data_IF_376116717968
#
_entry.id   IF_376116717968
#
_cell.length_a   1.000
_cell.length_b   1.000
_cell.length_c   1.000
_cell.angle_alpha   90.00
_cell.angle_beta   90.00
_cell.angle_gamma   90.00
#
_symmetry.space_group_name_H-M   'P 1'
#
loop_
_entity.id
_entity.type
_entity.pdbx_description
1 polymer ?
#
# COMPACT_ATOMS: atom_id res chain seq x y z
N UNK A 1 31.67 -2.58 -20.03
CA UNK A 1 31.71 -3.82 -18.89
C UNK A 1 31.97 -3.09 -17.75
N UNK A 2 30.57 -2.45 -16.90
CA UNK A 2 30.41 -2.35 -15.84
C UNK A 2 30.36 -3.00 -14.95
N UNK A 3 30.74 -3.22 -13.53
CA UNK A 3 30.73 -4.72 -12.68
C UNK A 3 29.42 -4.64 -12.75
N UNK A 4 28.40 -5.53 -12.45
CA UNK A 4 27.39 -6.30 -12.20
C UNK A 4 27.66 -6.20 -10.54
N UNK A 5 27.65 -5.27 -9.17
CA UNK A 5 27.81 -5.34 -8.57
C UNK A 5 26.52 -5.93 -8.01
N UNK A 6 26.80 -7.43 -7.70
CA UNK A 6 25.28 -8.04 -6.82
C UNK A 6 25.15 -7.18 -5.65
N UNK A 7 24.22 -6.24 -5.08
CA UNK A 7 23.97 -5.73 -3.90
C UNK A 7 23.75 -6.78 -3.15
N UNK A 8 24.18 -7.10 -2.28
CA UNK A 8 23.98 -8.10 -1.50
C UNK A 8 23.35 -7.04 0.15
N UNK A 9 22.16 -7.97 0.06
CA UNK A 9 20.97 -7.32 1.00
C UNK A 9 21.79 -8.18 2.31
N UNK A 10 22.07 -7.19 3.22
CA UNK A 10 21.78 -7.35 4.90
C UNK A 10 20.77 -7.16 5.27
N UNK A 11 21.03 -7.39 6.59
CA UNK A 11 19.62 -7.54 7.60
C UNK A 11 19.59 -5.61 7.81
N UNK A 12 20.29 -5.16 7.61
CA UNK A 12 20.52 -3.67 7.81
C UNK A 12 19.99 -2.82 6.38
N UNK A 13 20.06 -3.03 5.42
CA UNK A 13 20.04 -2.62 4.09
C UNK A 13 18.73 -2.53 3.24
N UNK A 14 18.11 -1.55 2.57
CA UNK A 14 17.01 -1.41 1.92
C UNK A 14 17.12 -0.28 0.56
N UNK A 15 18.38 -0.72 -0.24
CA UNK A 15 18.35 -0.04 -1.07
C UNK A 15 17.82 0.89 -1.65
N UNK A 16 15.94 0.01 -2.19
CA UNK A 16 14.87 0.58 -2.35
C UNK A 16 14.55 1.90 -2.07
N UNK A 17 14.24 2.02 0.08
CA UNK A 17 13.86 2.89 0.55
C UNK A 17 15.51 4.01 0.95
N UNK A 18 16.54 3.54 0.82
CA UNK A 18 17.47 4.59 0.15
C UNK A 18 17.39 5.39 -0.90
N UNK A 19 17.15 4.49 -1.74
CA UNK A 19 16.57 5.22 -3.20
C UNK A 19 15.42 6.67 -2.92
N UNK A 20 14.41 5.95 -2.63
CA UNK A 20 13.68 6.69 -2.21
C UNK A 20 14.12 8.09 -1.21
N UNK A 21 14.70 8.01 -0.10
CA UNK A 21 14.72 8.80 0.85
C UNK A 21 15.94 9.71 -0.06
N UNK A 22 17.28 9.53 -0.72
CA UNK A 22 17.58 10.41 -1.83
C UNK A 22 16.52 11.29 -2.89
N UNK A 23 15.97 10.84 -3.25
CA UNK A 23 15.12 11.16 -4.56
C UNK A 23 14.03 12.32 -3.63
N UNK A 24 13.28 12.02 -2.20
CA UNK A 24 12.51 13.23 -1.99
C UNK A 24 13.47 14.19 -0.99
N UNK A 25 14.64 14.01 -0.77
CA UNK A 25 15.66 15.15 -0.54
C UNK A 25 16.28 15.88 -1.30
N UNK A 26 16.03 15.56 -2.68
CA UNK A 26 16.73 16.05 -4.00
C UNK A 26 15.82 16.67 -4.65
N UNK A 27 14.62 16.39 -3.93
CA UNK A 27 13.03 17.22 -5.07
C UNK A 27 12.10 17.12 -4.06
N UNK A 28 11.82 18.29 -2.76
CA UNK A 28 11.39 18.36 -1.66
C UNK A 28 9.89 18.60 -2.35
N UNK A 29 9.07 18.18 -1.81
CA UNK A 29 7.18 18.59 -2.08
C UNK A 29 7.06 18.22 -3.44
N UNK A 30 7.79 17.86 -4.55
CA UNK A 30 7.40 17.21 -5.96
C UNK A 30 6.01 15.64 -5.53
N UNK A 31 6.68 15.09 -4.71
CA UNK A 31 5.90 14.55 -4.74
C UNK A 31 4.30 14.37 -4.80
N UNK A 32 3.85 15.41 -4.24
CA UNK A 32 2.14 16.25 -3.93
C UNK A 32 2.01 17.41 -4.96
N UNK A 33 3.42 17.85 -5.92
CA UNK A 33 3.49 19.05 -6.45
C UNK A 33 2.32 18.71 -7.85
N UNK A 34 3.15 17.30 -8.39
CA UNK A 34 2.66 17.25 -9.98
C UNK A 34 1.13 16.68 -9.92
N UNK A 35 0.16 16.95 -9.13
CA UNK A 35 -0.90 17.22 -8.99
C UNK A 35 -1.47 18.03 -8.65
N UNK A 36 -0.95 18.99 -8.77
CA UNK A 36 -1.64 20.40 -8.95
C UNK A 36 -2.17 21.17 -9.73
N UNK A 37 -3.41 21.26 -9.84
CA UNK A 37 -3.99 21.93 -11.07
C UNK A 37 -3.84 23.15 -12.12
N UNK A 38 -2.60 23.85 -11.09
CA UNK A 38 -2.20 25.01 -11.48
C UNK A 38 -0.95 24.75 -11.74
N UNK A 39 -0.77 23.76 -11.84
CA UNK A 39 1.37 23.38 -12.58
C UNK A 39 0.78 23.18 -14.09
N UNK A 40 2.30 23.91 -15.04
CA UNK A 40 1.89 23.80 -15.99
C UNK A 40 2.02 22.23 -17.07
N UNK A 41 1.13 21.29 -17.88
CA UNK A 41 1.59 20.34 -18.36
C UNK A 41 3.17 20.05 -18.98
N UNK A 42 3.79 21.28 -19.01
CA UNK A 42 5.02 20.48 -19.18
C UNK A 42 6.16 20.39 -17.85
N UNK A 43 5.67 21.12 -17.02
CA UNK A 43 6.27 20.69 -15.90
C UNK A 43 5.90 19.89 -14.91
N UNK A 44 4.32 19.27 -15.29
CA UNK A 44 3.67 17.80 -14.64
C UNK A 44 4.81 16.74 -15.58
N UNK A 45 4.40 16.41 -16.78
CA UNK A 45 5.38 15.99 -17.25
C UNK A 45 6.59 15.49 -16.86
N UNK A 46 7.75 16.92 -16.95
CA UNK A 46 9.12 16.39 -16.21
C UNK A 46 9.37 15.86 -14.95
N UNK A 47 8.17 16.39 -14.45
CA UNK A 47 8.19 15.82 -12.51
C UNK A 47 7.62 14.38 -12.46
N UNK A 48 6.93 13.58 -13.66
CA UNK A 48 6.10 12.66 -13.72
C UNK A 48 7.42 11.40 -14.26
N UNK A 49 8.16 12.25 -15.23
CA UNK A 49 9.04 11.42 -15.47
C UNK A 49 10.29 10.98 -14.97
N UNK A 50 10.54 12.02 -14.08
CA UNK A 50 11.75 12.04 -12.62
C UNK A 50 11.18 10.51 -11.94
N UNK A 51 10.25 9.94 -12.00
CA UNK A 51 10.26 8.60 -11.57
C UNK A 51 10.31 7.64 -12.33
N UNK A 52 11.91 6.86 -12.61
CA UNK A 52 12.13 5.73 -13.22
C UNK A 52 11.12 4.19 -12.41
N UNK A 53 10.20 4.10 -13.22
CA UNK A 53 9.38 2.94 -13.22
C UNK A 53 9.87 1.68 -13.16
N UNK A 54 11.43 1.66 -13.42
CA UNK A 54 12.55 0.25 -13.25
C UNK A 54 12.41 0.26 -11.71
N UNK A 55 12.80 0.88 -11.02
CA UNK A 55 12.86 1.22 -9.59
C UNK A 55 11.84 0.32 -9.03
N UNK A 56 10.60 0.58 -9.23
CA UNK A 56 9.54 -0.46 -8.76
C UNK A 56 10.06 -1.77 -9.41
N UNK A 57 10.11 -2.20 -10.52
CA UNK A 57 10.20 -3.33 -11.43
C UNK A 57 11.08 -4.69 -10.82
N UNK A 58 12.42 -3.18 -10.58
CA UNK A 58 13.35 -4.01 -9.43
C UNK A 58 13.53 -4.53 -8.06
N UNK A 59 12.32 -4.51 -7.61
CA UNK A 59 12.50 -3.95 -5.89
C UNK A 59 10.86 -4.49 -5.49
N UNK A 60 10.05 -3.47 -5.74
CA UNK A 60 8.86 -3.60 -5.44
C UNK A 60 7.85 -2.54 -5.91
N UNK A 61 6.74 -2.83 -6.51
CA UNK A 61 5.42 -1.55 -6.13
C UNK A 61 5.82 -0.79 -5.08
N UNK A 62 5.12 -1.32 -3.73
CA UNK A 62 5.14 -0.16 -2.21
C UNK A 62 6.72 -0.46 -1.97
N UNK A 63 6.90 0.87 -1.05
CA UNK A 63 8.43 0.60 -0.74
C UNK A 63 8.67 -0.03 0.73
N UNK A 64 9.24 -1.11 1.01
CA UNK A 64 9.21 -1.20 2.38
C UNK A 64 9.94 -0.19 3.59
N UNK A 65 9.61 0.26 4.21
CA UNK A 65 10.06 0.91 5.41
C UNK A 65 10.23 0.04 6.59
N UNK A 66 11.52 0.36 7.30
CA UNK A 66 12.38 -0.28 8.55
C UNK A 66 10.65 -0.55 9.62
N UNK A 67 9.52 0.19 9.65
CA UNK A 67 8.87 0.66 10.66
C UNK A 67 7.60 -0.72 9.95
N UNK A 68 7.42 -0.81 8.71
CA UNK A 68 6.30 -1.89 8.43
C UNK A 68 7.37 -3.40 8.25
N UNK A 69 8.42 -3.08 8.38
CA UNK A 69 8.93 -5.00 8.31
C UNK A 69 9.12 -5.24 9.74
N UNK A 70 9.18 -4.25 10.82
CA UNK A 70 9.24 -4.42 12.14
C UNK A 70 7.43 -5.17 12.21
N UNK A 71 6.67 -4.61 11.67
CA UNK A 71 5.21 -4.74 12.23
C UNK A 71 5.06 -5.74 11.60
N UNK A 72 5.47 -6.43 10.71
CA UNK A 72 5.21 -7.50 9.83
C UNK A 72 6.00 -8.73 10.23
N UNK A 73 7.02 -8.73 11.04
CA UNK A 73 7.72 -8.99 11.89
C UNK A 73 7.12 -9.63 12.96
N UNK A 74 6.58 -8.99 13.48
CA UNK A 74 5.81 -9.25 15.08
C UNK A 74 4.29 -10.14 14.55
N UNK A 75 3.64 -10.51 13.30
CA UNK A 75 3.08 -11.39 13.07
C UNK A 75 3.63 -12.72 12.48
N UNK A 76 4.92 -12.36 12.01
CA UNK A 76 5.15 -14.12 11.67
C UNK A 76 4.85 -15.35 12.40
N UNK A 77 4.95 -16.39 11.94
CA UNK A 77 5.51 -16.65 10.09
C UNK A 77 4.35 -16.26 9.40
N UNK A 78 5.39 -15.71 8.36
CA UNK A 78 4.40 -15.52 7.04
C UNK A 78 4.23 -16.57 5.71
N UNK A 79 3.22 -16.12 5.19
CA UNK A 79 2.67 -16.12 3.72
C UNK A 79 2.55 -14.85 2.88
N UNK A 80 3.52 -15.05 1.93
CA UNK A 80 3.34 -13.76 0.96
C UNK A 80 2.63 -14.57 -0.89
N UNK A 81 1.55 -13.97 -0.99
CA UNK A 81 0.74 -14.25 -2.32
C UNK A 81 0.94 -13.01 -3.19
N UNK A 82 1.51 -13.29 -4.65
CA UNK A 82 2.03 -12.39 -5.54
C UNK A 82 3.23 -11.46 -5.11
N UNK A 83 4.49 -12.52 -4.78
CA UNK A 83 5.54 -11.94 -4.01
C UNK A 83 6.41 -11.13 -5.24
N UNK A 84 5.88 -11.75 -6.19
CA UNK A 84 6.75 -11.20 -7.05
C UNK A 84 8.43 -11.87 -7.13
N UNK A 85 9.41 -10.53 -7.56
CA UNK A 85 11.11 -10.85 -7.12
C UNK A 85 11.04 -11.42 -5.39
N UNK A 86 10.08 -11.48 -4.96
CA UNK A 86 10.47 -11.92 -3.56
C UNK A 86 11.57 -10.28 -2.44
N UNK A 87 11.35 -9.10 -2.53
CA UNK A 87 12.18 -8.17 -1.96
C UNK A 87 11.62 -8.17 -0.67
N UNK A 88 10.15 -7.99 -0.98
CA UNK A 88 9.67 -7.75 0.92
C UNK A 88 10.09 -9.24 1.53
N UNK A 89 9.74 -10.87 1.13
CA UNK A 89 10.15 -11.97 1.38
C UNK A 89 11.59 -11.49 2.03
N UNK A 90 12.78 -11.20 1.18
CA UNK A 90 14.17 -11.06 1.69
C UNK A 90 14.13 -10.05 2.70
N UNK A 91 13.85 -9.42 2.67
CA UNK A 91 14.44 -8.17 3.84
C UNK A 91 13.55 -8.81 5.03
N UNK A 92 12.36 -9.78 4.85
CA UNK A 92 11.70 -10.59 6.67
C UNK A 92 12.52 -11.25 6.82
N UNK A 93 13.17 -11.84 6.05
CA UNK A 93 14.15 -13.08 6.25
C UNK A 93 15.27 -12.97 6.55
N UNK A 94 16.02 -11.91 6.01
CA UNK A 94 17.06 -10.94 6.83
C UNK A 94 16.95 -10.66 8.47
N UNK A 95 15.92 -10.45 8.42
CA UNK A 95 15.25 -10.44 9.99
C UNK A 95 14.84 -11.10 10.52
N UNK A 96 14.97 -12.47 10.38
CA UNK A 96 14.60 -13.62 10.91
C UNK A 96 13.22 -14.14 10.64
N UNK A 97 12.88 -13.73 9.78
CA UNK A 97 11.12 -14.21 9.72
C UNK A 97 11.20 -15.61 9.03
N UNK A 98 10.23 -16.17 9.61
CA UNK A 98 9.90 -17.25 8.16
C UNK A 98 9.04 -16.87 7.07
N UNK A 99 9.54 -17.05 5.97
CA UNK A 99 8.53 -16.65 5.31
C UNK A 99 8.58 -17.76 3.74
N UNK A 100 7.27 -17.93 3.69
CA UNK A 100 6.95 -18.66 2.17
C UNK A 100 6.19 -17.71 1.24
N UNK A 101 7.10 -17.92 0.16
CA UNK A 101 6.44 -16.60 -0.73
C UNK A 101 6.16 -17.09 -1.91
N UNK A 102 5.23 -16.87 -2.55
CA UNK A 102 4.27 -17.75 -3.57
C UNK A 102 4.24 -16.76 -4.80
N UNK A 103 4.55 -16.98 -5.71
CA UNK A 103 3.98 -15.95 -7.31
C UNK A 103 3.13 -17.17 -8.52
N UNK A 104 2.51 -16.67 -9.20
CA UNK A 104 2.37 -17.22 -10.35
C UNK A 104 3.52 -17.65 -11.17
N UNK A 105 4.64 -16.32 -11.46
CA UNK A 105 5.52 -16.42 -12.45
C UNK A 105 6.57 -16.32 -11.73
N UNK A 106 7.83 -17.80 -11.60
CA UNK A 106 9.02 -17.67 -11.56
C UNK A 106 9.94 -18.09 -12.16
N UNK A 107 11.53 -17.54 -11.28
CA UNK A 107 12.79 -17.84 -12.67
C UNK A 107 12.53 -18.96 -13.58
N UNK A 108 12.92 -19.17 -14.52
CA UNK A 108 12.99 -20.52 -15.44
C UNK A 108 11.51 -20.59 -15.82
N UNK A 109 10.89 -20.16 -15.94
CA UNK A 109 9.20 -20.04 -16.71
C UNK A 109 9.09 -19.94 -18.33
N UNK A 110 10.11 -19.06 -18.36
CA UNK A 110 10.07 -18.77 -20.09
C UNK A 110 9.83 -19.30 -21.11
N UNK A 111 9.85 -20.49 -21.02
CA UNK A 111 9.63 -21.94 -22.32
C UNK A 111 8.37 -22.26 -22.42
N UNK A 112 7.57 -21.80 -22.13
CA UNK A 112 5.83 -22.92 -22.44
C UNK A 112 4.48 -21.70 -23.17
N UNK A 113 4.86 -20.31 -22.86
CA UNK A 113 3.77 -19.54 -22.98
C UNK A 113 3.55 -19.29 -24.41
N UNK A 114 4.62 -19.40 -25.56
CA UNK A 114 4.85 -19.24 -26.82
C UNK A 114 3.91 -20.41 -27.97
N UNK A 115 3.30 -21.33 -27.45
CA UNK A 115 2.65 -22.43 -28.49
C UNK A 115 1.03 -22.60 -28.26
N UNK A 116 0.40 -22.21 -27.45
CA UNK A 116 -1.09 -21.77 -27.24
C UNK A 116 -1.60 -20.73 -27.93
N UNK A 117 -0.96 -20.14 -28.59
CA UNK A 117 -1.51 -18.73 -29.12
C UNK A 117 -1.94 -18.82 -30.52
N UNK A 118 -1.41 -19.97 -31.40
CA UNK A 118 -1.56 -19.74 -32.65
C UNK A 118 -3.01 -21.03 -33.26
N UNK A 119 -3.43 -21.44 -32.53
CA UNK A 119 -4.59 -22.18 -32.80
C UNK A 119 -6.21 -21.96 -32.66
N UNK A 120 -6.78 -20.56 -33.07
CA UNK A 120 -7.91 -20.05 -33.42
C UNK A 120 -7.41 -19.04 -34.45
N UNK A 121 -7.38 -18.98 -35.27
CA UNK A 121 -6.99 -18.51 -36.73
C UNK A 121 -8.19 -18.79 -38.11
N UNK A 122 -9.35 -19.16 -37.92
CA UNK A 122 -10.23 -19.44 -39.66
C UNK A 122 -11.40 -19.16 -39.32
N UNK A 123 -12.16 -18.36 -40.00
CA UNK A 123 -13.08 -18.10 -40.65
C UNK A 123 -14.45 -19.39 -40.61
N UNK A 124 -15.44 -18.06 -40.62
CA UNK A 124 -16.34 -17.49 -41.60
C UNK A 124 -17.47 -16.90 -41.68
N UNK A 125 -17.72 -15.72 -42.29
CA UNK A 125 -18.75 -14.87 -42.88
C UNK A 125 -20.41 -14.59 -41.86
N UNK A 126 -20.49 -13.35 -42.65
CA UNK A 126 -21.89 -12.75 -42.24
C UNK A 126 -22.72 -13.07 -43.35
N UNK A 127 -23.90 -13.67 -43.33
CA UNK A 127 -25.29 -13.45 -44.04
C UNK A 127 -26.72 -13.30 -42.97
N UNK A 128 -27.54 -12.24 -43.73
CA UNK A 128 -29.03 -12.30 -43.21
C UNK A 128 -29.64 -13.21 -43.51
N UNK A 129 -30.78 -13.13 -42.84
CA UNK A 129 -32.07 -14.02 -43.37
C UNK A 129 -33.24 -14.13 -42.53
N UNK A 130 -34.34 -13.32 -42.85
CA UNK A 130 -35.71 -12.98 -42.10
C UNK A 130 -36.62 -14.21 -42.16
N UNK A 131 -37.85 -13.97 -41.38
CA UNK A 131 -38.78 -14.73 -41.14
C UNK A 131 -38.94 -15.93 -40.64
N UNK A 132 -40.14 -16.37 -39.73
CA UNK A 132 -41.57 -15.78 -39.31
C UNK A 132 -42.37 -16.56 -38.09
N UNK A 133 -43.54 -16.22 -37.72
CA UNK A 133 -44.87 -16.67 -37.35
C UNK A 133 -44.31 -17.00 -35.78
N UNK A 134 -45.68 -17.17 -35.31
CA UNK A 134 -46.53 -15.83 -34.70
C UNK A 134 -47.43 -16.77 -33.32
N UNK A 135 -47.99 -15.82 -33.63
CA UNK A 135 -49.64 -16.11 -32.21
C UNK A 135 -49.31 -16.57 -30.74
N UNK A 136 -50.00 -15.79 -29.85
CA UNK A 136 -50.84 -14.68 -29.29
C UNK A 136 -51.06 -15.01 -27.77
N UNK A 137 -51.06 -14.14 -26.71
CA UNK A 137 -53.11 -13.44 -26.57
C UNK A 137 -52.66 -12.85 -25.57
N UNK A 138 -53.33 -11.32 -25.36
CA UNK A 138 -54.45 -10.61 -24.28
C UNK A 138 -53.67 -10.66 -22.99
N UNK A 139 -53.49 -9.52 -22.27
CA UNK A 139 -54.72 -8.36 -21.75
C UNK A 139 -54.40 -7.16 -21.23
N UNK A 140 -55.07 -6.24 -21.29
CA UNK A 140 -55.79 -5.21 -20.50
C UNK A 140 -54.39 -3.69 -19.94
N UNK A 141 -55.04 -2.90 -20.52
CA UNK A 141 -55.61 -1.77 -20.09
C UNK A 141 -54.50 -0.45 -18.73
N UNK A 142 -54.51 0.56 -19.29
CA UNK A 142 -55.39 1.44 -18.96
C UNK A 142 -54.61 3.04 -19.60
N UNK A 143 -54.71 3.99 -20.02
CA UNK A 143 -55.22 5.20 -20.08
C UNK A 143 -54.41 6.08 -19.53
N UNK A 144 -55.06 7.62 -20.35
CA UNK A 144 -53.79 8.98 -20.21
C UNK A 144 -52.89 9.21 -20.79
N UNK A 145 -52.84 10.27 -21.08
CA UNK A 145 -53.16 11.30 -22.01
C UNK A 145 -51.89 12.50 -21.89
N UNK A 146 -52.26 13.49 -22.94
CA UNK A 146 -51.44 14.55 -23.33
C UNK A 146 -50.39 15.05 -23.71
N UNK A 147 -50.50 16.03 -25.15
CA UNK A 147 -49.74 16.38 -26.18
C UNK A 147 -48.89 17.37 -25.52
N UNK A 148 -47.73 18.01 -26.31
CA UNK A 148 -47.18 18.98 -26.48
C UNK A 148 -45.85 18.87 -27.31
N UNK A 149 -45.95 19.08 -28.64
CA UNK A 149 -45.63 20.09 -29.75
C UNK A 149 -44.53 20.09 -29.77
N UNK A 150 -44.30 19.98 -31.66
CA UNK A 150 -42.97 19.68 -32.27
C UNK A 150 -42.43 21.25 -31.95
N UNK A 151 -41.26 21.31 -32.00
CA UNK A 151 -40.51 22.52 -32.71
C UNK A 151 -38.69 22.18 -32.99
N UNK A 152 -39.06 22.18 -34.70
CA UNK A 152 -37.52 21.56 -34.83
C UNK A 152 -36.79 23.25 -35.08
N UNK A 153 -35.85 22.85 -34.63
CA UNK A 153 -34.84 24.23 -35.15
C UNK A 153 -33.39 23.82 -35.73
N UNK A 154 -32.85 23.47 -36.82
CA UNK A 154 -31.57 23.32 -37.52
C UNK A 154 -30.65 23.69 -36.76
N UNK A 155 -29.59 23.91 -36.20
CA UNK A 155 -28.54 23.37 -37.53
C UNK A 155 -27.39 24.58 -37.01
N UNK A 156 -26.03 24.32 -36.77
CA UNK A 156 -24.93 24.82 -37.31
C UNK A 156 -23.42 24.17 -36.83
N UNK A 157 -22.69 23.67 -37.68
CA UNK A 157 -22.01 22.32 -37.42
C UNK A 157 -20.28 22.66 -36.83
N UNK A 158 -20.54 21.61 -35.84
CA UNK A 158 -19.23 21.47 -35.09
C UNK A 158 -18.18 20.76 -36.05
N UNK A 159 -16.92 21.82 -36.36
CA UNK A 159 -15.90 21.54 -37.01
C UNK A 159 -15.05 20.68 -36.02
N UNK A 160 -14.84 19.61 -36.74
CA UNK A 160 -13.99 18.45 -36.17
C UNK A 160 -12.15 18.87 -36.29
N UNK A 161 -12.02 19.10 -35.06
CA UNK A 161 -10.09 19.43 -34.63
C UNK A 161 -9.65 17.91 -34.52
N UNK A 162 -8.88 17.70 -35.33
CA UNK A 162 -8.94 15.96 -34.77
C UNK A 162 -7.66 16.03 -33.70
N UNK A 163 -8.65 14.73 -33.30
CA UNK A 163 -7.59 14.37 -31.87
C UNK A 163 -6.38 13.53 -32.42
N UNK A 164 -5.58 13.94 -32.80
CA UNK A 164 -4.04 13.04 -32.44
C UNK A 164 -4.13 12.29 -31.63
N UNK A 165 -4.48 11.26 -31.58
CA UNK A 165 -4.72 9.84 -31.06
C UNK A 165 -2.30 9.66 -31.06
N UNK A 166 -1.77 10.34 -29.93
CA UNK A 166 -0.48 9.97 -29.41
C UNK A 166 -0.65 8.65 -29.64
N UNK A 167 -0.23 7.77 -30.07
CA UNK A 167 0.26 6.59 -29.98
C UNK A 167 1.82 6.08 -28.96
N UNK A 168 1.59 6.54 -27.51
CA UNK A 168 2.58 5.96 -26.82
C UNK A 168 3.38 4.43 -27.43
N UNK A 169 3.99 4.47 -28.32
CA UNK A 169 4.83 3.01 -28.39
C UNK A 169 5.40 2.78 -26.96
N UNK A 170 4.49 2.02 -26.27
CA UNK A 170 5.37 0.88 -25.02
C UNK A 170 6.30 0.56 -25.34
N UNK A 171 7.58 0.98 -25.19
CA UNK A 171 8.83 0.88 -25.36
C UNK A 171 8.92 -0.21 -23.63
N UNK A 172 8.97 -1.54 -24.77
CA UNK A 172 9.49 -2.61 -24.12
C UNK A 172 10.48 -2.31 -22.97
N UNK A 173 10.94 -2.09 -22.11
CA UNK A 173 11.61 -1.64 -21.15
C UNK A 173 12.04 -3.01 -20.57
N UNK A 174 13.46 -3.29 -21.18
CA UNK A 174 14.57 -4.78 -20.52
C UNK A 174 14.98 -4.55 -19.63
N UNK A 175 14.27 -4.55 -18.60
CA UNK A 175 14.94 -4.38 -16.92
C UNK A 175 15.10 -6.39 -16.72
N UNK A 176 16.98 -6.21 -16.22
CA UNK A 176 17.16 -7.42 -16.00
C UNK A 176 16.62 -7.94 -14.84
N UNK A 177 15.54 -9.09 -14.52
CA UNK A 177 15.13 -9.45 -13.88
C UNK A 177 15.59 -9.83 -12.03
N UNK A 178 15.91 -9.35 -11.29
CA UNK A 178 16.38 -9.91 -10.08
C UNK A 178 15.39 -10.52 -8.89
N UNK A 179 15.93 -11.78 -8.97
CA UNK A 179 14.99 -12.33 -7.91
C UNK A 179 15.83 -12.44 -6.24
N UNK A 180 15.24 -11.86 -5.53
CA UNK A 180 15.75 -11.61 -4.07
C UNK A 180 15.78 -12.44 -3.26
N UNK A 181 14.83 -13.61 -3.34
CA UNK A 181 14.69 -15.02 -2.45
C UNK A 181 13.87 -16.08 -3.21
N UNK A 182 13.95 -17.03 -2.59
CA UNK A 182 13.22 -18.32 -3.57
C UNK A 182 11.47 -17.92 -3.45
N UNK A 183 11.24 -17.50 -4.39
CA UNK A 183 9.87 -17.93 -4.78
C UNK A 183 9.44 -19.03 -5.45
N UNK A 184 8.01 -19.51 -4.83
CA UNK A 184 7.73 -20.82 -5.14
C UNK A 184 6.87 -20.56 -5.72
N UNK A 185 6.27 -21.37 -7.09
CA UNK A 185 5.43 -20.95 -8.68
C UNK A 185 3.87 -21.54 -7.43
N UNK A 186 3.14 -21.04 -7.53
CA UNK A 186 1.96 -21.43 -6.95
C UNK A 186 1.01 -20.21 -6.88
N UNK A 187 -0.33 -20.67 -6.78
CA UNK A 187 -1.93 -20.12 -6.58
C UNK A 187 -2.15 -19.91 -5.41
N UNK A 188 -3.50 -18.99 -5.39
CA UNK A 188 -4.09 -18.38 -4.46
C UNK A 188 -4.69 -20.08 -3.71
N UNK A 189 -4.70 -20.80 -4.16
CA UNK A 189 -5.21 -22.13 -3.77
C UNK A 189 -4.02 -23.21 -2.95
N UNK A 190 -3.11 -22.35 -2.83
CA UNK A 190 -1.75 -23.30 -2.04
C UNK A 190 -1.90 -22.62 -0.86
N UNK A 191 -2.62 -21.35 -0.19
CA UNK A 191 -3.13 -20.58 0.92
C UNK A 191 -3.69 -22.09 2.15
N UNK A 192 -4.71 -22.42 1.51
CA UNK A 192 -5.34 -23.71 2.35
C UNK A 192 -4.01 -24.13 3.20
N UNK A 193 -3.16 -24.46 2.94
CA UNK A 193 -1.76 -25.27 3.30
C UNK A 193 -1.00 -24.34 4.67
N UNK A 194 -1.73 -23.09 4.64
CA UNK A 194 -1.03 -21.96 5.58
C UNK A 194 -1.48 -21.46 6.63
N UNK A 195 -2.20 -22.46 7.08
CA UNK A 195 -3.65 -21.66 8.37
C UNK A 195 -2.93 -21.06 9.31
N UNK A 196 -1.38 -21.33 9.63
CA UNK A 196 -0.80 -21.17 10.94
C UNK A 196 0.02 -20.12 10.73
N UNK A 197 0.16 -19.78 9.47
CA UNK A 197 1.04 -18.26 8.86
C UNK A 197 -0.18 -17.29 8.57
N UNK A 198 0.39 -16.10 8.82
CA UNK A 198 -0.35 -14.53 8.82
C UNK A 198 -0.06 -14.49 7.24
N UNK A 199 -0.99 -14.01 6.31
CA UNK A 199 -1.36 -13.92 4.85
C UNK A 199 -0.52 -12.60 5.15
N UNK A 200 -0.05 -12.19 3.96
CA UNK A 200 0.78 -10.93 3.42
C UNK A 200 0.77 -11.18 2.02
N UNK A 201 -0.29 -9.92 2.11
CA UNK A 201 -0.57 -9.27 0.10
C UNK A 201 0.04 -8.15 -0.24
N UNK A 202 0.78 -7.84 -0.82
CA UNK A 202 0.94 -6.23 -1.33
C UNK A 202 0.94 -6.18 -2.75
N UNK A 203 0.41 -5.48 -3.02
CA UNK A 203 -0.33 -5.16 -4.57
C UNK A 203 -0.54 -5.82 -5.30
N UNK A 204 -1.40 -6.85 -4.89
CA UNK A 204 -2.05 -7.94 -5.24
C UNK A 204 -2.94 -7.91 -6.83
N UNK A 205 -3.52 -6.80 -7.11
CA UNK A 205 -4.85 -6.67 -8.42
C UNK A 205 -4.32 -5.50 -9.52
N UNK A 206 -2.88 -4.55 -9.20
CA UNK A 206 -2.35 -3.36 -10.04
C UNK A 206 -2.26 -3.48 -11.36
N UNK A 207 -1.93 -4.97 -11.52
CA UNK A 207 -0.77 -5.47 -13.02
C UNK A 207 -1.22 -6.74 -13.27
N UNK A 208 -2.38 -7.13 -12.92
CA UNK A 208 -2.90 -8.47 -13.64
C UNK A 208 -3.27 -8.39 -14.70
N UNK A 209 -2.35 -9.18 -16.23
CA UNK A 209 -3.93 -9.43 -17.58
C UNK A 209 -4.85 -9.96 -17.12
N UNK A 210 -4.86 -10.74 -16.26
CA UNK A 210 -6.22 -11.45 -15.78
C UNK A 210 -7.56 -10.90 -14.84
N UNK A 211 -8.49 -10.96 -15.48
CA UNK A 211 -9.33 -10.35 -14.61
C UNK A 211 -10.03 -10.69 -13.28
N UNK A 212 -9.23 -11.93 -13.30
CA UNK A 212 -9.63 -12.55 -11.75
C UNK A 212 -8.73 -11.63 -10.70
N UNK A 213 -8.93 -10.95 -9.63
CA UNK A 213 -8.30 -10.51 -8.52
C UNK A 213 -7.66 -11.50 -7.94
N UNK A 214 -6.43 -11.62 -7.57
CA UNK A 214 -5.89 -12.26 -6.51
C UNK A 214 -5.81 -11.92 -5.18
N UNK A 215 -6.30 -10.88 -5.00
CA UNK A 215 -6.49 -10.89 -3.41
C UNK A 215 -7.54 -11.50 -2.81
N UNK A 216 -8.93 -11.32 -3.89
CA UNK A 216 -9.91 -11.80 -3.76
C UNK A 216 -9.75 -13.17 -3.21
N UNK A 217 -9.12 -14.30 -4.62
CA UNK A 217 -9.18 -15.50 -4.39
C UNK A 217 -8.54 -15.92 -3.51
N UNK A 218 -7.23 -14.96 -3.25
CA UNK A 218 -6.02 -15.55 -1.75
C UNK A 218 -6.91 -15.21 -0.67
N UNK A 219 -8.10 -14.54 -0.02
CA UNK A 219 -9.14 -14.21 0.66
C UNK A 219 -9.66 -15.62 1.06
N UNK A 220 -10.36 -15.71 -0.11
CA UNK A 220 -11.43 -17.36 -0.26
C UNK A 220 -10.66 -17.87 0.19
N UNK A 221 -9.32 -18.70 -0.57
CA UNK A 221 -8.51 -20.01 -0.24
C UNK A 221 -7.88 -19.94 1.51
N UNK A 222 -7.98 -18.47 2.29
CA UNK A 222 -7.07 -18.68 3.00
C UNK A 222 -8.20 -18.56 4.15
N UNK A 223 -7.58 -19.83 5.19
CA UNK A 223 -8.55 -19.85 6.55
C UNK A 223 -7.69 -19.23 7.79
N UNK A 224 -7.12 -18.84 7.95
CA UNK A 224 -5.94 -18.35 8.78
C UNK A 224 -6.21 -17.16 9.69
N UNK A 225 -6.26 -16.42 10.47
CA UNK A 225 -6.42 -15.40 11.51
C UNK A 225 -5.69 -14.19 11.32
N UNK A 226 -4.96 -13.65 10.28
CA UNK A 226 -4.50 -12.24 10.12
C UNK A 226 -4.18 -12.63 8.73
N UNK A 227 -4.32 -10.86 8.20
CA UNK A 227 -4.22 -10.87 7.21
C UNK A 227 -3.20 -9.20 7.16
N UNK A 228 -2.01 -9.22 6.61
CA UNK A 228 -1.22 -8.25 6.41
C UNK A 228 -1.25 -7.74 5.20
N UNK A 229 -2.00 -6.09 4.60
CA UNK A 229 -2.09 -5.25 3.40
C UNK A 229 -1.69 -4.72 3.12
N UNK A 230 -0.56 -4.94 1.89
CA UNK A 230 -0.20 -3.23 1.64
C UNK A 230 -0.38 -2.64 0.41
N UNK A 231 -0.48 -1.11 0.07
CA UNK A 231 -0.95 -0.56 -0.70
C UNK A 231 -2.43 0.39 -0.39
N UNK A 232 -3.52 0.67 -1.66
CA UNK A 232 -4.62 1.12 -1.10
C UNK A 232 -5.80 0.94 -0.91
N UNK A 233 -6.60 1.20 -0.23
CA UNK A 233 -7.84 0.98 0.48
C UNK A 233 -8.28 2.17 -0.05
N UNK A 234 -9.88 2.19 0.07
CA UNK A 234 -11.43 2.99 0.25
C UNK A 234 -11.27 4.29 0.87
N UNK A 235 -11.20 5.10 0.33
CA UNK A 235 -11.17 6.72 0.15
C UNK A 235 -9.29 7.12 0.73
N UNK A 236 -8.72 5.90 0.77
CA UNK A 236 -6.60 6.24 0.33
C UNK A 236 -6.32 6.36 -0.34
N UNK A 237 -6.89 7.05 -1.80
CA UNK A 237 -6.67 7.16 -3.12
C UNK A 237 -6.32 8.47 -3.23
N UNK A 238 -5.56 9.00 -4.96
CA UNK A 238 -5.25 9.93 -5.65
C UNK A 238 -5.94 9.75 -7.04
N UNK A 239 -6.66 8.34 -7.14
CA UNK A 239 -6.97 7.99 -8.46
C UNK A 239 -8.15 8.06 -8.62
N UNK A 240 -8.75 9.58 -8.84
CA UNK A 240 -10.07 9.56 -9.39
C UNK A 240 -10.31 8.77 -10.83
N UNK A 241 -11.86 8.44 -10.86
CA UNK A 241 -13.33 8.75 -10.40
C UNK A 241 -13.20 7.58 -9.27
N UNK A 242 -12.35 6.75 -9.25
CA UNK A 242 -12.36 5.28 -8.04
C UNK A 242 -11.81 5.89 -6.81
N UNK A 243 -12.77 5.64 -5.94
CA UNK A 243 -12.32 5.60 -4.37
C UNK A 243 -11.60 4.44 -4.01
N UNK A 244 -11.46 3.27 -4.63
CA UNK A 244 -10.87 1.97 -3.71
C UNK A 244 -9.59 1.92 -4.05
N UNK A 245 -8.54 2.82 -4.94
CA UNK A 245 -7.56 2.94 -5.69
C UNK A 245 -7.46 1.41 -6.51
N UNK A 246 -5.76 1.39 -6.75
CA UNK A 246 -5.58 0.74 -7.69
C UNK A 246 -4.69 -1.00 -7.78
N UNK A 247 -4.60 -1.27 -6.17
CA UNK A 247 -4.04 -2.19 -5.87
C UNK A 247 -4.53 -3.37 -5.48
N UNK A 248 -5.58 -3.00 -5.30
CA UNK A 248 -6.60 -4.36 -4.86
C UNK A 248 -8.06 -3.71 -4.95
N UNK A 249 -8.98 -4.82 -5.33
CA UNK A 249 -10.23 -4.94 -6.04
C UNK A 249 -11.12 -4.36 -4.79
N UNK A 250 -12.25 -3.69 -5.09
CA UNK A 250 -13.59 -3.84 -4.55
C UNK A 250 -13.92 -4.52 -3.77
N UNK A 251 -13.86 -5.59 -4.78
CA UNK A 251 -14.57 -6.96 -4.09
C UNK A 251 -13.91 -7.09 -2.82
N UNK A 252 -12.36 -7.48 -2.86
CA UNK A 252 -11.18 -8.07 -1.92
C UNK A 252 -11.35 -6.83 -0.50
N UNK A 253 -11.93 -5.53 -0.85
CA UNK A 253 -11.69 -4.62 0.46
C UNK A 253 -12.89 -4.64 1.01
N UNK A 254 -14.14 -4.93 0.28
CA UNK A 254 -15.61 -5.07 0.35
C UNK A 254 -15.52 -6.86 2.03
N UNK A 255 -15.08 -7.84 0.98
CA UNK A 255 -15.07 -8.67 1.78
C UNK A 255 -14.07 -9.04 2.55
N UNK A 256 -12.68 -8.41 2.61
CA UNK A 256 -11.98 -8.02 4.12
C UNK A 256 -12.68 -7.49 5.37
N UNK A 257 -13.14 -6.31 4.74
CA UNK A 257 -13.89 -5.69 5.42
C UNK A 257 -15.20 -6.29 6.62
N UNK A 258 -15.57 -6.80 5.74
CA UNK A 258 -16.84 -8.12 6.25
C UNK A 258 -16.56 -8.92 7.28
N UNK A 259 -15.21 -9.98 6.89
CA UNK A 259 -14.55 -10.86 7.49
C UNK A 259 -13.57 -10.79 8.52
N UNK A 260 -12.93 -9.96 8.31
CA UNK A 260 -11.76 -9.32 9.46
C UNK A 260 -12.17 -8.11 9.55
N UNK A 261 -11.62 -7.54 11.01
CA UNK A 261 -11.67 -6.39 11.43
C UNK A 261 -9.79 -5.53 11.63
N UNK A 262 -9.92 -4.49 11.20
CA UNK A 262 -8.55 -3.85 11.20
C UNK A 262 -8.56 -3.25 12.94
N UNK A 263 -6.56 -3.79 13.00
CA UNK A 263 -6.34 -3.15 14.19
C UNK A 263 -4.82 -2.74 13.98
N UNK A 264 -4.62 -2.48 12.93
CA UNK A 264 -3.24 -1.77 12.98
C UNK A 264 -3.37 -0.94 11.31
N UNK A 265 -3.09 0.47 11.25
CA UNK A 265 -2.82 0.81 9.89
C UNK A 265 -1.92 1.83 10.22
N UNK A 266 -0.98 1.98 9.22
CA UNK A 266 -0.13 3.07 9.33
C UNK A 266 0.80 3.35 7.76
N UNK A 267 0.80 4.83 7.40
CA UNK A 267 1.24 5.10 6.58
C UNK A 267 2.53 4.49 5.68
N UNK A 268 3.06 4.27 4.45
CA UNK A 268 4.08 4.02 3.76
C UNK A 268 5.02 5.10 3.10
N UNK A 269 6.50 4.97 3.00
CA UNK A 269 6.62 5.50 2.22
C UNK A 269 6.13 5.27 0.33
N UNK A 270 5.31 6.21 -0.18
CA UNK A 270 4.63 6.21 -1.48
C UNK A 270 5.40 6.71 -2.91
N UNK A 271 5.32 6.62 -3.99
CA UNK A 271 5.60 7.73 -5.02
C UNK A 271 3.98 8.21 -5.49
N UNK A 272 4.48 9.48 -5.97
CA UNK A 272 3.48 10.29 -6.37
C UNK A 272 1.97 9.58 -6.89
N UNK A 273 1.83 8.30 -7.48
CA UNK A 273 1.12 7.66 -8.22
C UNK A 273 -0.07 7.06 -7.13
N UNK A 274 0.53 6.95 -5.93
CA UNK A 274 0.06 5.81 -4.25
C UNK A 274 0.11 6.49 -3.49
N UNK A 275 -1.59 6.49 -3.04
CA UNK A 275 -1.23 6.21 -1.19
C UNK A 275 -0.91 5.26 -0.53
N UNK A 276 0.10 4.58 -0.19
CA UNK A 276 0.68 2.99 0.30
C UNK A 276 0.35 3.35 1.44
N UNK A 277 -0.74 1.90 2.29
CA UNK A 277 -0.65 1.97 3.58
C UNK A 277 -0.61 0.62 4.01
N UNK A 278 0.28 0.31 5.38
CA UNK A 278 0.30 -1.06 5.84
C UNK A 278 -1.08 -1.34 6.77
N UNK A 279 -1.83 -2.06 6.67
CA UNK A 279 -2.59 -2.51 7.59
C UNK A 279 -2.87 -3.86 8.13
N UNK A 280 -3.12 -4.07 8.94
CA UNK A 280 -3.04 -5.31 9.63
C UNK A 280 -5.23 -5.66 9.71
N UNK A 281 -5.70 -6.93 10.12
CA UNK A 281 -6.71 -7.18 9.80
C UNK A 281 -6.65 -8.55 10.66
N UNK A 282 -7.16 -8.77 11.87
CA UNK A 282 -7.79 -10.16 12.20
C UNK A 282 -9.29 -10.68 11.84
N UNK A 283 -9.19 -11.73 12.18
CA UNK A 283 -10.30 -12.41 11.48
C UNK A 283 -11.46 -12.07 12.67
N UNK A 284 -12.97 -11.73 12.10
CA UNK A 284 -13.76 -11.03 13.54
C UNK A 284 -14.49 -12.43 13.76
N UNK A 285 -14.61 -12.16 15.15
CA UNK A 285 -15.31 -13.60 15.70
C UNK A 285 -17.33 -12.91 15.25
N UNK A 286 -18.40 -13.57 15.08
CA UNK A 286 -19.51 -13.33 14.89
C UNK A 286 -19.96 -13.61 16.51
N UNK A 287 -21.60 -12.84 16.81
CA UNK A 287 -22.19 -13.44 17.56
C UNK A 287 -23.79 -12.99 17.21
N UNK A 288 -24.41 -13.96 17.75
CA UNK A 288 -25.81 -14.23 17.08
C UNK A 288 -26.47 -13.26 18.78
N UNK A 289 -27.30 -11.90 18.39
CA UNK A 289 -27.87 -11.63 19.63
C UNK A 289 -29.12 -11.49 18.82
N UNK A 290 -30.21 -11.76 20.07
CA UNK A 290 -31.90 -11.42 18.78
C UNK A 290 -32.03 -11.72 17.71
N UNK A 291 -31.38 -12.65 16.96
CA UNK A 291 -31.77 -13.26 15.75
C UNK A 291 -30.47 -12.14 14.62
N UNK A 292 -29.87 -11.37 15.28
CA UNK A 292 -29.41 -10.88 14.52
C UNK A 292 -27.59 -11.24 14.50
N UNK A 293 -26.57 -10.84 13.77
CA UNK A 293 -25.55 -10.99 13.42
C UNK A 293 -24.20 -10.00 13.88
N UNK A 294 -23.78 -9.92 14.88
CA UNK A 294 -22.82 -9.10 15.61
C UNK A 294 -21.18 -9.37 15.17
N UNK A 295 -20.57 -8.60 14.91
CA UNK A 295 -19.07 -8.57 15.24
C UNK A 295 -19.05 -8.43 16.30
N UNK A 296 -18.01 -9.36 17.41
CA UNK A 296 -17.34 -9.20 18.41
C UNK A 296 -16.19 -9.05 17.91
N UNK A 297 -15.73 -7.60 18.52
CA UNK A 297 -14.40 -6.96 18.61
C UNK A 297 -13.68 -6.19 19.84
N UNK A 298 -12.77 -7.46 20.27
CA UNK A 298 -12.01 -7.16 21.56
C UNK A 298 -11.81 -5.06 21.77
N UNK A 299 -11.92 -4.66 22.65
CA UNK A 299 -11.79 -3.63 23.12
C UNK A 299 -10.19 -2.95 23.02
N UNK A 300 -9.66 -3.83 23.40
CA UNK A 300 -7.55 -3.70 22.92
C UNK A 300 -7.36 -4.04 20.99
N UNK A 301 -8.80 -4.56 20.31
CA UNK A 301 -8.30 -4.68 18.72
C UNK A 301 -9.07 -3.94 18.22
N UNK A 302 -9.98 -2.85 18.86
CA UNK A 302 -10.64 -2.02 18.46
C UNK A 302 -9.58 -0.49 18.02
N UNK A 303 -9.57 0.24 16.94
CA UNK A 303 -8.81 1.21 16.17
C UNK A 303 -9.25 2.34 16.56
N UNK A 304 -8.90 3.53 17.76
CA UNK A 304 -9.20 4.76 17.83
C UNK A 304 -9.30 5.30 16.13
N UNK A 305 -11.18 5.88 16.15
CA UNK A 305 -11.45 6.74 14.83
C UNK A 305 -11.13 8.43 15.54
N UNK A 306 -10.25 8.43 16.42
CA UNK A 306 -9.79 10.23 16.43
C UNK A 306 -8.72 10.63 14.95
N UNK A 307 -9.09 11.27 14.14
CA UNK A 307 -8.44 11.23 13.29
C UNK A 307 -8.89 12.82 12.87
N UNK A 308 -7.38 13.48 12.02
CA UNK A 308 -7.32 15.11 11.51
C UNK A 308 -6.66 15.77 10.93
N UNK A 309 -6.74 16.55 9.63
CA UNK A 309 -5.72 16.74 9.06
C UNK A 309 -4.67 18.05 9.84
N UNK A 310 -3.86 18.41 9.38
CA UNK A 310 -2.75 18.99 9.67
C UNK A 310 -3.88 20.85 10.27
N UNK A 311 -4.78 20.89 9.43
CA UNK A 311 -5.28 21.96 9.33
C UNK A 311 -6.36 22.17 10.04
N UNK A 312 -7.20 20.60 10.23
CA UNK A 312 -8.12 20.98 11.52
C UNK A 312 -8.07 20.41 12.89
N UNK A 313 -6.66 19.90 13.11
CA UNK A 313 -6.13 18.90 14.25
C UNK A 313 -6.55 20.00 15.36
N UNK A 314 -6.29 21.06 15.45
CA UNK A 314 -6.75 21.79 16.16
C UNK A 314 -8.18 21.87 16.80
N UNK A 315 -9.13 21.02 16.24
CA UNK A 315 -10.37 20.51 16.60
C UNK A 315 -10.43 19.81 17.20
N UNK A 316 -9.63 19.17 17.45
CA UNK A 316 -9.57 17.79 18.46
C UNK A 316 -8.78 18.63 20.07
N UNK A 317 -8.75 19.60 19.97
CA UNK A 317 -8.24 19.83 21.25
C UNK A 317 -9.13 20.68 22.35
N UNK A 318 -10.24 20.28 22.18
CA UNK A 318 -11.38 21.21 23.11
C UNK A 318 -11.20 20.68 24.44
N UNK A 319 -11.14 21.19 25.29
CA UNK A 319 -10.58 20.59 27.01
C UNK A 319 -9.07 21.09 27.26
N UNK A 320 -9.11 22.29 28.00
CA UNK A 320 -7.81 22.68 28.87
C UNK A 320 -7.14 22.37 28.95
N UNK A 321 -5.39 22.90 28.14
CA UNK A 321 -4.46 22.86 27.87
C UNK A 321 -3.97 23.53 29.97
N UNK A 322 -4.53 23.31 30.72
CA UNK A 322 -4.33 23.14 32.73
C UNK A 322 -4.35 21.62 33.10
N UNK A 323 -3.71 20.53 32.38
CA UNK A 323 -3.82 19.06 33.04
C UNK A 323 -3.50 18.15 31.90
N UNK A 324 -2.02 18.62 31.81
CA UNK A 324 -1.34 17.42 30.89
C UNK A 324 0.43 17.58 31.29
N UNK A 325 0.69 18.06 32.44
CA UNK A 325 2.46 18.65 32.41
C UNK A 325 3.03 17.34 32.07
N UNK A 326 3.11 16.29 31.81
CA UNK A 326 3.48 15.60 31.22
C UNK A 326 3.78 14.88 30.08
N UNK A 327 2.97 15.00 28.84
CA UNK A 327 3.83 14.99 27.48
C UNK A 327 4.67 15.52 27.24
N UNK A 328 6.11 14.85 27.24
CA UNK A 328 6.98 15.31 27.07
C UNK A 328 7.30 16.21 25.07
N UNK A 329 7.43 16.91 25.30
CA UNK A 329 7.86 18.02 23.94
C UNK A 329 9.32 18.44 24.08
N UNK A 330 9.96 18.20 23.24
CA UNK A 330 11.26 18.13 22.93
C UNK A 330 10.67 19.06 21.78
N UNK A 331 10.99 20.41 21.83
CA UNK A 331 10.71 21.54 21.45
C UNK A 331 12.46 22.05 20.83
N UNK A 332 12.74 22.29 19.82
CA UNK A 332 14.04 22.89 19.39
C UNK A 332 13.84 24.51 20.18
N UNK A 333 14.52 24.92 20.90
CA UNK A 333 15.42 26.01 21.57
C UNK A 333 16.04 27.11 20.38
N UNK A 334 15.66 27.71 19.62
CA UNK A 334 15.84 28.87 19.02
C UNK A 334 17.02 29.83 19.94
N UNK A 335 18.59 29.63 19.44
CA UNK A 335 19.26 30.38 20.06
C UNK A 335 19.39 31.64 19.48
N UNK A 336 18.62 32.67 19.95
CA UNK A 336 19.10 34.21 19.93
C UNK A 336 19.96 34.60 20.61
N UNK A 337 21.43 33.91 20.59
CA UNK A 337 22.89 34.88 21.28
C UNK A 337 23.09 35.99 20.59
N UNK A 338 23.59 37.44 20.66
CA UNK A 338 23.65 37.81 20.20
C UNK A 338 25.55 37.88 20.60
N UNK A 339 25.82 38.35 19.42
CA UNK A 339 27.77 38.03 19.83
C UNK A 339 28.12 39.95 20.59
N UNK A 340 28.57 39.74 21.95
CA UNK A 340 29.42 40.32 22.01
C UNK A 340 30.79 40.34 22.17
N UNK A 341 31.96 40.01 21.36
CA UNK A 341 32.99 40.05 21.39
C UNK A 341 34.22 41.13 22.33
N UNK A 342 34.08 40.17 22.68
CA UNK A 342 35.57 40.71 24.25
C UNK A 342 36.68 39.47 23.79
N UNK A 343 38.19 40.10 23.47
CA UNK A 343 39.27 39.51 23.86
C UNK A 343 40.10 38.78 24.70
N UNK A 344 40.85 37.67 24.49
CA UNK A 344 41.38 36.89 25.58
C UNK A 344 42.66 37.29 26.66
N UNK A 345 42.43 37.60 27.58
CA UNK A 345 43.91 37.99 28.55
C UNK A 345 44.06 37.05 29.65
N UNK A 346 45.26 35.75 29.55
CA UNK A 346 46.20 35.74 30.28
C UNK A 346 45.97 35.29 31.59
N UNK A 347 46.66 34.20 32.11
CA UNK A 347 47.61 33.89 33.13
C UNK A 347 46.71 33.20 34.00
N UNK A 348 46.83 32.09 34.82
CA UNK A 348 46.83 31.46 35.99
C UNK A 348 46.90 30.31 36.59
N UNK A 349 47.54 29.74 36.84
CA UNK A 349 48.06 28.17 37.38
C UNK A 349 47.43 27.77 38.91
N UNK A 350 48.08 26.18 39.04
CA UNK A 350 47.90 25.99 40.04
C UNK A 350 46.38 25.38 40.71
N UNK A 351 46.47 24.10 41.58
CA UNK A 351 46.96 22.74 41.70
C UNK A 351 46.32 22.09 42.63
N UNK A 352 46.67 20.64 42.38
CA UNK A 352 46.02 19.29 43.34
C UNK A 352 44.84 19.26 43.75
N UNK A 353 44.20 18.42 44.14
CA UNK A 353 44.65 16.92 44.36
C UNK A 353 43.64 15.94 44.92
N UNK A 354 43.95 14.60 44.85
CA UNK A 354 43.24 13.62 46.16
C UNK A 354 41.55 13.00 45.78
N UNK A 355 40.81 12.22 45.29
CA UNK A 355 41.25 10.63 45.73
C UNK A 355 40.26 10.00 47.08
N UNK A 356 40.20 9.14 46.42
CA UNK A 356 39.29 7.94 47.64
C UNK A 356 38.00 8.43 48.03
N UNK A 357 37.02 7.12 48.40
CA UNK A 357 36.87 5.88 48.54
C UNK A 357 35.73 5.28 48.73
N UNK A 358 35.10 4.04 48.46
CA UNK A 358 34.59 2.94 48.95
C UNK A 358 32.80 3.33 49.49
N UNK A 359 32.28 2.17 48.77
CA UNK A 359 31.59 0.77 49.46
C UNK A 359 30.39 1.32 50.47
N UNK A 360 29.81 -0.61 50.61
CA UNK A 360 28.72 -0.72 51.61
C UNK A 360 27.13 -1.10 50.54
N UNK A 361 26.99 -2.18 49.79
CA UNK A 361 26.60 -3.49 50.26
C UNK A 361 25.65 -3.74 51.25
N UNK A 362 24.51 -4.41 51.03
CA UNK A 362 24.05 -5.67 51.31
C UNK A 362 22.55 -5.34 52.40
N UNK A 363 21.74 -6.31 51.75
CA UNK A 363 20.74 -7.06 52.77
C UNK A 363 19.51 -7.04 52.16
N UNK A 364 19.21 -8.02 50.94
CA UNK A 364 18.33 -8.98 51.53
C UNK A 364 17.37 -9.50 52.68
N UNK A 365 16.27 -10.10 52.37
CA UNK A 365 15.87 -11.07 52.65
C UNK A 365 13.92 -11.15 51.95
N UNK A 366 13.87 -12.63 51.80
CA UNK A 366 12.32 -13.04 51.21
C UNK A 366 11.32 -12.77 52.59
N UNK A 367 9.99 -12.85 51.93
CA UNK A 367 9.07 -13.91 51.67
C UNK A 367 7.55 -13.45 51.67
N UNK A 368 6.92 -14.35 51.02
CA UNK A 368 5.74 -15.08 51.34
C UNK A 368 4.13 -14.11 50.77
N UNK A 369 3.55 -14.70 49.84
CA UNK A 369 2.26 -15.14 49.41
C UNK A 369 1.39 -15.48 50.59
N UNK A 370 0.31 -15.40 49.98
CA UNK A 370 -1.27 -15.47 50.42
C UNK A 370 -2.05 -14.86 51.14
N UNK A 371 -2.91 -14.11 50.91
CA UNK A 371 -4.90 -14.78 50.85
C UNK A 371 -5.05 -13.78 49.41
#
# INVERSE_FOLDING_TARGET
MADSIVLDLTATSNPYLDYYHKFVREHPGELTAVFDPELSDEARSEMYAALDVRVAMRYSWAIPDERALQIIKHYGPIVEMGAGSGYWARLLQDRGVDVVAYDLHVDGDEEEESKESEKDGGKTAATSGEESHGEAEETMESDDGEQAEDEEQSGDEEERGGDQEDEDEDEEVEVEQVYWTKVVSGTPKDLRKHTDRTLFLCYPDDFEDSSESVAMASLCNYAGDTVIHVGELFGHTVCLPNAWGRTSSEEFQTHLATVYHKVLQVPLPSWHSSIDTLTVWKRTKSSIVEGAVYAYIPDNQRIDLTAASPSTRHLLLFGDASTDANATTIAPKKCTGEYIAESPGNGGESHQSDSDDSSIARGSTAKRVKR
#
